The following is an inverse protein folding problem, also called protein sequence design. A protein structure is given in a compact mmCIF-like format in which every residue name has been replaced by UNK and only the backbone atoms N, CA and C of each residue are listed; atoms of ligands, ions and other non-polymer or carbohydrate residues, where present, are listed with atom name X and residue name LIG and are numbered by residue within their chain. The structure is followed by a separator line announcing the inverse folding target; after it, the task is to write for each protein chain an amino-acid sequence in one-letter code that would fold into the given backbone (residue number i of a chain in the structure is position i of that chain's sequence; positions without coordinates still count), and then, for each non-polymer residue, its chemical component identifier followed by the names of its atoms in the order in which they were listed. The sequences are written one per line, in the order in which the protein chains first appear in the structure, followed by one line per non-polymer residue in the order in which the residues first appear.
data_IF_945414906981
#
_entry.id   IF_945414906981
#
_cell.length_a   1.000
_cell.length_b   1.000
_cell.length_c   1.000
_cell.angle_alpha   90.00
_cell.angle_beta   90.00
_cell.angle_gamma   90.00
#
_symmetry.space_group_name_H-M   'P 1'
#
loop_
_entity.id
_entity.type
_entity.pdbx_description
1 polymer ?
#
# COMPACT_ATOMS: atom_id res chain seq x y z
N UNK A 1 28.08 -20.95 -39.31
CA UNK A 1 26.87 -21.06 -39.36
C UNK A 1 26.10 -20.90 -38.04
N UNK A 2 26.37 -22.03 -37.32
CA UNK A 2 25.46 -22.36 -36.18
C UNK A 2 25.95 -20.92 -35.50
N UNK A 3 26.92 -20.41 -34.87
CA UNK A 3 27.63 -19.89 -34.24
C UNK A 3 26.94 -18.92 -34.07
N UNK A 4 26.90 -17.99 -35.47
CA UNK A 4 25.80 -16.82 -36.07
C UNK A 4 24.74 -17.00 -35.44
N UNK A 5 23.83 -18.36 -36.00
CA UNK A 5 22.19 -18.53 -35.61
C UNK A 5 22.37 -18.61 -34.20
N UNK A 6 22.84 -18.79 -33.20
CA UNK A 6 22.88 -19.10 -31.57
C UNK A 6 22.76 -17.93 -31.05
N UNK A 7 23.92 -16.83 -31.57
CA UNK A 7 24.30 -15.25 -31.24
C UNK A 7 23.00 -14.56 -31.79
N UNK A 8 22.41 -15.03 -32.77
CA UNK A 8 20.92 -14.12 -33.36
C UNK A 8 19.97 -14.67 -32.10
N UNK A 9 19.96 -15.95 -32.01
CA UNK A 9 18.60 -16.48 -31.34
C UNK A 9 18.72 -15.59 -29.37
N UNK A 10 20.10 -16.00 -29.20
CA UNK A 10 19.92 -15.41 -28.06
C UNK A 10 19.75 -13.81 -28.03
N UNK A 11 20.10 -13.03 -28.91
CA UNK A 11 19.79 -11.51 -28.88
C UNK A 11 18.17 -11.60 -29.20
N UNK A 12 17.31 -11.89 -29.86
CA UNK A 12 16.04 -12.01 -30.17
C UNK A 12 15.51 -12.44 -28.84
N UNK A 13 15.80 -13.44 -27.88
CA UNK A 13 15.15 -13.75 -26.43
C UNK A 13 15.25 -12.73 -25.73
N UNK A 14 16.70 -12.05 -25.84
CA UNK A 14 17.06 -11.07 -24.62
C UNK A 14 15.98 -9.78 -25.49
N UNK A 15 15.58 -9.12 -26.72
CA UNK A 15 15.29 -8.44 -27.14
C UNK A 15 13.27 -8.53 -26.68
N UNK A 16 12.88 -9.49 -26.55
CA UNK A 16 11.47 -10.63 -26.32
C UNK A 16 11.98 -10.14 -25.38
N UNK A 17 12.74 -10.55 -24.11
CA UNK A 17 12.74 -10.48 -22.89
C UNK A 17 13.23 -9.35 -21.91
N UNK A 18 13.40 -7.76 -22.73
CA UNK A 18 13.47 -6.40 -22.27
C UNK A 18 12.39 -6.27 -22.58
N UNK A 19 11.06 -6.44 -24.39
CA UNK A 19 10.18 -6.13 -24.39
C UNK A 19 9.34 -6.42 -23.30
N UNK A 20 8.94 -7.91 -23.02
CA UNK A 20 7.84 -8.10 -21.89
C UNK A 20 8.08 -8.06 -20.40
N UNK A 21 9.64 -7.28 -20.24
CA UNK A 21 10.33 -7.38 -19.13
C UNK A 21 8.83 -7.26 -17.64
N UNK A 22 8.06 -6.11 -17.87
CA UNK A 22 7.58 -5.54 -16.82
C UNK A 22 6.09 -6.59 -17.03
N UNK A 23 6.18 -7.11 -18.06
CA UNK A 23 4.95 -8.59 -17.64
C UNK A 23 5.20 -9.24 -17.05
N UNK A 24 6.52 -9.90 -17.31
CA UNK A 24 7.50 -11.22 -16.87
C UNK A 24 7.21 -10.63 -15.14
N UNK A 25 7.63 -9.72 -15.09
CA UNK A 25 7.61 -8.83 -13.16
C UNK A 25 6.12 -9.25 -12.45
N UNK A 26 5.19 -8.63 -13.05
CA UNK A 26 4.10 -8.61 -13.07
C UNK A 26 3.86 -10.05 -12.71
N UNK A 27 3.86 -11.06 -13.41
CA UNK A 27 3.80 -12.53 -13.74
C UNK A 27 4.36 -13.13 -12.46
N UNK A 28 5.43 -12.85 -12.16
CA UNK A 28 6.41 -13.48 -11.20
C UNK A 28 5.94 -13.23 -10.28
N UNK A 29 5.77 -11.75 -9.91
CA UNK A 29 5.58 -11.04 -8.27
C UNK A 29 4.41 -11.74 -7.01
N UNK A 30 3.42 -12.39 -7.82
CA UNK A 30 2.84 -12.73 -6.24
C UNK A 30 3.87 -14.21 -5.91
N UNK A 31 4.20 -14.85 -6.62
CA UNK A 31 5.35 -15.90 -5.91
C UNK A 31 6.50 -15.86 -5.22
N UNK A 32 7.26 -14.36 -5.29
CA UNK A 32 7.83 -13.87 -5.26
C UNK A 32 7.92 -12.63 -3.54
N UNK A 33 6.34 -12.41 -3.85
CA UNK A 33 5.55 -11.71 -2.50
C UNK A 33 5.46 -12.97 -1.46
N UNK A 34 4.59 -13.92 -1.93
CA UNK A 34 4.58 -14.95 -0.80
C UNK A 34 5.63 -15.57 -0.33
N UNK A 35 6.82 -16.17 -0.73
CA UNK A 35 8.10 -16.31 0.01
C UNK A 35 8.46 -14.93 0.19
N UNK A 36 8.59 -13.64 0.52
CA UNK A 36 8.62 -12.62 1.56
C UNK A 36 8.03 -12.53 2.48
N UNK A 37 6.50 -12.81 2.27
CA UNK A 37 5.60 -12.90 3.07
C UNK A 37 6.02 -14.15 4.10
N UNK A 38 5.95 -15.53 3.76
CA UNK A 38 6.70 -16.76 4.77
C UNK A 38 7.94 -16.06 5.42
N UNK A 39 8.67 -15.38 4.78
CA UNK A 39 9.97 -14.77 5.65
C UNK A 39 9.87 -13.87 6.54
N UNK A 40 8.68 -12.80 6.20
CA UNK A 40 8.42 -11.99 7.63
C UNK A 40 7.96 -12.91 8.70
N UNK A 41 6.72 -13.57 8.19
CA UNK A 41 6.02 -14.12 9.50
C UNK A 41 7.10 -15.20 10.17
N UNK A 42 8.07 -15.78 9.66
CA UNK A 42 9.07 -17.00 10.55
C UNK A 42 9.38 -16.38 10.89
N UNK A 43 10.00 -14.58 11.14
CA UNK A 43 10.69 -13.60 12.07
C UNK A 43 9.94 -13.79 13.56
N UNK A 44 8.77 -14.00 13.29
CA UNK A 44 7.75 -13.74 14.57
C UNK A 44 6.92 -15.32 14.58
N UNK A 45 7.68 -16.14 14.34
CA UNK A 45 6.98 -17.71 14.74
C UNK A 45 6.49 -18.17 15.76
N UNK A 46 7.13 -17.51 16.89
CA UNK A 46 7.33 -17.54 18.39
C UNK A 46 6.22 -16.87 18.90
N UNK A 47 5.55 -15.65 18.29
CA UNK A 47 4.36 -15.05 18.61
C UNK A 47 3.08 -15.72 18.79
N UNK A 48 2.28 -15.71 19.68
CA UNK A 48 1.28 -15.96 19.90
C UNK A 48 0.47 -15.50 18.48
N UNK A 49 -0.88 -16.42 18.35
CA UNK A 49 -1.99 -16.04 17.06
C UNK A 49 -2.99 -15.88 17.74
N UNK A 50 -4.09 -14.66 17.16
CA UNK A 50 -5.13 -15.08 17.40
C UNK A 50 -6.24 -14.72 15.62
N UNK A 51 -6.93 -14.93 15.65
CA UNK A 51 -8.30 -14.88 14.40
C UNK A 51 -9.61 -14.87 14.34
N UNK A 52 -9.45 -13.78 13.15
CA UNK A 52 -10.93 -13.68 12.98
C UNK A 52 -11.59 -14.24 11.96
N UNK A 53 -12.48 -13.46 11.29
CA UNK A 53 -12.76 -14.07 9.54
C UNK A 53 -12.33 -14.07 8.50
N UNK A 54 -11.63 -12.70 8.51
CA UNK A 54 -10.68 -12.09 7.59
C UNK A 54 -9.26 -11.86 7.96
N UNK A 55 -8.95 -11.71 9.38
CA UNK A 55 -7.47 -11.83 9.77
C UNK A 55 -7.15 -12.32 10.68
N UNK A 56 -5.62 -12.60 10.88
CA UNK A 56 -4.43 -13.50 12.01
C UNK A 56 -3.59 -12.30 12.19
N UNK A 57 -4.00 -12.47 13.87
CA UNK A 57 -3.14 -11.52 14.49
C UNK A 57 -1.82 -12.21 15.01
N UNK A 58 -0.37 -11.69 14.87
CA UNK A 58 0.81 -12.41 15.45
C UNK A 58 0.82 -11.20 16.64
N UNK A 59 1.32 -11.76 17.50
CA UNK A 59 1.42 -10.79 18.98
C UNK A 59 2.27 -11.49 20.23
N UNK A 60 3.14 -10.89 21.08
CA UNK A 60 3.36 -10.86 22.11
C UNK A 60 2.69 -11.17 23.35
N UNK A 61 3.22 -11.47 23.87
CA UNK A 61 1.95 -11.99 25.76
C UNK A 61 1.75 -10.69 26.33
N UNK A 62 2.45 -9.60 26.10
CA UNK A 62 2.38 -8.43 26.60
C UNK A 62 1.26 -7.36 25.85
N UNK A 63 0.52 -8.23 24.63
CA UNK A 63 0.02 -6.95 23.51
C UNK A 63 -1.20 -7.97 23.97
N UNK A 64 -1.48 -9.02 24.38
CA UNK A 64 -2.89 -9.98 24.69
C UNK A 64 -3.99 -9.12 24.83
N UNK A 65 -3.96 -8.25 25.56
CA UNK A 65 -5.08 -7.34 26.07
C UNK A 65 -5.68 -6.38 25.23
N UNK A 66 -5.03 -6.13 23.85
CA UNK A 66 -5.36 -5.11 22.71
C UNK A 66 -5.95 -5.63 21.15
N UNK A 67 -5.44 -7.28 21.88
CA UNK A 67 -5.87 -7.87 20.24
C UNK A 67 -7.78 -8.38 20.06
N UNK A 68 -8.72 -7.97 21.51
CA UNK A 68 -9.91 -8.00 21.07
C UNK A 68 -10.35 -6.76 19.41
N UNK A 69 -9.28 -5.89 20.19
CA UNK A 69 -9.54 -4.60 19.61
C UNK A 69 -9.20 -4.58 18.38
N UNK A 70 -8.00 -4.70 18.30
CA UNK A 70 -7.35 -4.73 17.01
C UNK A 70 -7.78 -5.76 15.97
N UNK A 71 -8.72 -6.74 16.25
CA UNK A 71 -9.41 -7.40 15.51
C UNK A 71 -10.54 -7.07 14.90
N UNK A 72 -11.26 -6.27 15.62
CA UNK A 72 -13.07 -5.62 15.71
C UNK A 72 -12.54 -4.45 15.02
N UNK A 73 -11.48 -3.99 15.20
CA UNK A 73 -11.58 -2.53 14.37
C UNK A 73 -11.17 -2.75 12.98
N UNK A 74 -10.43 -3.80 12.87
CA UNK A 74 -10.14 -4.37 11.21
C UNK A 74 -10.97 -5.21 10.63
N UNK A 75 -11.90 -5.89 11.30
CA UNK A 75 -13.28 -6.62 10.88
C UNK A 75 -14.18 -5.81 10.44
N UNK A 76 -14.35 -4.46 11.17
CA UNK A 76 -15.25 -3.30 11.04
C UNK A 76 -15.37 -2.93 9.74
N UNK A 77 -13.80 -2.70 9.31
CA UNK A 77 -13.73 -1.71 8.18
C UNK A 77 -13.47 -2.38 6.84
N UNK A 78 -13.09 -4.08 6.70
CA UNK A 78 -12.80 -4.96 5.74
C UNK A 78 -13.55 -5.20 4.51
N UNK A 79 -15.55 -4.96 4.79
CA UNK A 79 -16.40 -5.16 4.11
C UNK A 79 -16.55 -3.61 3.19
N UNK A 80 -16.24 -2.76 3.91
CA UNK A 80 -16.20 -1.25 3.25
C UNK A 80 -15.00 -1.13 1.90
N UNK A 81 -13.86 -1.20 2.93
CA UNK A 81 -12.69 -1.14 2.00
C UNK A 81 -12.50 -2.07 0.80
N UNK A 82 -12.65 -3.22 0.94
CA UNK A 82 -12.42 -4.33 -0.04
C UNK A 82 -14.04 -3.95 -1.00
N UNK A 83 -15.04 -3.53 -0.70
CA UNK A 83 -16.06 -3.25 -1.60
C UNK A 83 -15.68 -2.07 -2.11
N UNK A 84 -14.85 -0.76 -2.03
CA UNK A 84 -14.24 0.55 -2.57
C UNK A 84 -13.22 -0.17 -3.57
N UNK A 85 -12.58 -0.52 -3.35
CA UNK A 85 -11.42 -0.99 -4.13
C UNK A 85 -11.84 -2.63 -5.17
N UNK A 86 -12.83 -2.75 -4.68
CA UNK A 86 -13.86 -3.91 -5.64
C UNK A 86 -12.62 -5.36 -5.81
N UNK A 87 -12.19 -5.76 -4.32
CA UNK A 87 -11.64 -6.78 -4.27
C UNK A 87 -11.00 -7.15 -2.99
N UNK A 88 -11.29 -8.56 -2.71
CA UNK A 88 -11.00 -9.49 -1.07
C UNK A 88 -10.18 -10.28 -1.54
N UNK A 89 -9.80 -10.52 -0.54
CA UNK A 89 -8.05 -11.30 -0.46
C UNK A 89 -8.77 -12.13 -0.65
N UNK A 90 -7.62 -13.16 -0.84
CA UNK A 90 -7.92 -15.23 -1.26
C UNK A 90 -7.95 -15.65 -0.12
N UNK A 91 -7.52 -14.97 1.19
CA UNK A 91 -7.24 -15.81 2.37
C UNK A 91 -6.96 -14.94 3.55
N UNK A 92 -6.45 -14.78 4.87
CA UNK A 92 -6.75 -14.34 5.90
C UNK A 92 -5.59 -13.50 5.60
N UNK A 93 -5.79 -12.05 5.90
CA UNK A 93 -4.53 -10.97 6.11
C UNK A 93 -3.98 -11.34 7.38
N UNK A 94 -2.57 -11.39 7.18
CA UNK A 94 -2.05 -11.62 8.64
C UNK A 94 -1.78 -9.63 9.07
N UNK A 95 -1.43 -9.67 10.35
CA UNK A 95 -1.21 -7.96 10.90
C UNK A 95 -0.71 -8.62 12.17
N UNK A 96 0.88 -8.20 12.34
CA UNK A 96 2.03 -8.73 13.05
C UNK A 96 1.93 -7.35 14.09
N UNK A 97 1.46 -7.41 15.33
CA UNK A 97 1.84 -6.30 16.24
C UNK A 97 3.15 -6.35 16.75
N UNK A 98 3.60 -5.71 16.86
CA UNK A 98 4.84 -5.24 17.85
C UNK A 98 5.38 -4.17 18.90
N UNK A 99 5.50 -5.13 20.09
CA UNK A 99 5.79 -4.19 21.40
C UNK A 99 7.38 -3.48 21.23
N UNK A 100 7.64 -3.76 20.28
CA UNK A 100 9.38 -2.97 19.84
C UNK A 100 9.43 -2.47 18.49
N UNK A 101 9.17 -1.23 18.10
CA UNK A 101 9.22 -0.61 17.62
C UNK A 101 10.52 -0.87 16.55
N UNK A 102 11.56 -0.67 17.45
CA UNK A 102 12.64 -0.90 16.49
C UNK A 102 13.01 -1.96 15.94
N UNK A 103 12.08 -3.41 16.55
CA UNK A 103 12.35 -4.36 15.74
C UNK A 103 11.46 -4.72 14.38
N UNK A 104 10.05 -3.96 14.57
CA UNK A 104 9.35 -3.78 13.30
C UNK A 104 10.56 -2.52 11.86
N UNK A 105 10.67 -1.78 13.04
CA UNK A 105 12.22 -1.13 11.91
C UNK A 105 13.20 -2.04 11.47
N UNK A 106 13.85 -3.29 12.08
CA UNK A 106 14.78 -3.93 11.73
C UNK A 106 14.09 -4.71 11.14
N UNK A 107 12.72 -5.52 11.09
CA UNK A 107 12.33 -6.66 10.40
C UNK A 107 12.24 -6.19 9.18
N UNK A 108 11.99 -5.20 8.32
CA UNK A 108 11.28 -4.18 7.31
C UNK A 108 12.33 -3.12 6.78
N UNK A 109 13.29 -3.68 7.46
CA UNK A 109 14.46 -2.88 6.93
C UNK A 109 14.82 -1.50 6.37
N UNK A 110 13.64 -0.67 7.76
CA UNK A 110 13.79 0.89 7.89
C UNK A 110 14.31 1.41 8.16
N UNK A 111 14.99 2.77 7.63
CA UNK A 111 16.34 3.77 7.97
C UNK A 111 15.48 3.62 9.37
N UNK A 112 16.86 3.71 10.67
CA UNK A 112 16.88 4.09 11.99
C UNK A 112 16.53 5.48 11.98
N UNK A 113 15.29 5.77 12.63
CA UNK A 113 14.59 6.51 13.24
C UNK A 113 12.99 7.59 12.50
N UNK A 114 13.02 6.38 11.42
CA UNK A 114 11.46 6.08 11.07
C UNK A 114 10.41 5.02 11.57
N UNK A 115 10.03 5.93 12.43
CA UNK A 115 8.83 4.78 13.74
C UNK A 115 7.10 4.93 13.03
N UNK A 116 6.75 4.77 11.87
CA UNK A 116 5.77 4.82 11.62
C UNK A 116 4.77 3.87 12.17
N UNK A 117 3.05 4.15 13.00
CA UNK A 117 2.68 3.39 13.31
C UNK A 117 2.04 2.07 13.08
N UNK A 118 1.98 2.20 11.67
CA UNK A 118 1.91 1.08 10.64
C UNK A 118 3.01 0.94 9.47
N UNK A 119 3.26 -0.68 9.01
CA UNK A 119 3.61 -0.38 7.70
C UNK A 119 3.06 -2.03 7.16
N UNK A 120 2.98 -1.50 5.52
CA UNK A 120 2.46 -2.71 4.91
C UNK A 120 3.58 -3.20 4.10
N UNK A 121 4.11 -4.50 4.27
CA UNK A 121 5.59 -4.85 3.24
C UNK A 121 4.78 -6.73 2.98
N UNK A 122 4.68 -6.88 1.21
CA UNK A 122 4.91 -8.01 0.77
C UNK A 122 3.54 -8.92 1.17
N UNK A 123 2.42 -8.57 1.79
CA UNK A 123 1.63 -9.21 2.05
C UNK A 123 1.15 -9.13 3.62
N UNK A 124 1.96 -9.03 4.25
CA UNK A 124 1.97 -8.42 5.96
C UNK A 124 1.40 -6.89 6.22
N UNK A 125 0.57 -6.76 7.43
CA UNK A 125 0.31 -5.28 8.01
C UNK A 125 1.36 -5.66 9.08
N UNK A 126 1.77 -4.73 9.59
CA UNK A 126 2.63 -4.40 10.76
C UNK A 126 1.76 -3.61 11.77
N UNK A 127 1.80 -3.33 12.71
CA UNK A 127 1.50 -2.48 13.22
C UNK A 127 2.16 -2.20 15.09
N UNK A 128 2.42 -1.17 15.41
CA UNK A 128 2.91 -0.52 16.56
C UNK A 128 1.87 -0.93 17.73
N UNK A 129 1.86 -1.69 18.83
CA UNK A 129 1.52 -1.66 19.82
C UNK A 129 0.07 -0.27 20.34
N UNK A 130 -1.06 -0.49 20.25
CA UNK A 130 -1.69 0.91 20.67
C UNK A 130 -0.96 1.53 21.77
N UNK A 131 -0.55 0.78 23.06
CA UNK A 131 -0.19 1.16 24.54
C UNK A 131 1.09 2.22 24.10
N UNK A 132 2.02 2.27 22.93
CA UNK A 132 2.82 3.28 23.08
C UNK A 132 2.61 4.40 22.34
N UNK A 133 1.82 4.66 21.70
CA UNK A 133 1.33 5.48 21.11
C UNK A 133 0.14 6.04 21.32
N UNK A 134 -0.95 5.38 22.10
CA UNK A 134 -2.10 6.01 22.62
C UNK A 134 -2.13 6.81 24.02
N UNK A 135 -2.02 7.52 24.73
CA UNK A 135 -2.15 7.97 25.69
C UNK A 135 -3.33 7.55 27.03
N UNK A 136 -2.73 6.73 28.30
CA UNK A 136 -3.73 5.79 29.14
C UNK A 136 -5.10 6.86 29.55
N UNK A 137 -4.80 7.97 29.57
CA UNK A 137 -5.91 9.25 29.36
C UNK A 137 -7.11 9.09 28.35
N UNK A 138 -6.89 8.86 27.16
CA UNK A 138 -8.51 8.63 26.24
C UNK A 138 -8.85 7.44 25.95
N UNK A 139 -10.03 7.70 25.01
CA UNK A 139 -10.76 6.52 24.73
C UNK A 139 -9.45 5.32 23.66
N UNK A 140 -8.98 5.01 24.06
CA UNK A 140 -8.25 3.71 23.39
C UNK A 140 -8.88 3.07 21.95
N UNK A 141 -9.92 2.30 21.83
CA UNK A 141 -11.07 2.75 20.97
C UNK A 141 -11.26 3.49 19.95
N UNK A 142 -11.53 4.23 20.63
CA UNK A 142 -11.79 5.56 19.82
C UNK A 142 -10.67 6.21 18.91
N UNK A 143 -9.15 6.27 19.72
CA UNK A 143 -8.34 6.68 19.21
C UNK A 143 -7.76 5.94 18.38
N UNK A 144 -7.46 4.23 18.56
CA UNK A 144 -7.33 3.40 17.72
C UNK A 144 -7.90 2.87 16.22
N UNK A 145 -9.35 3.24 16.30
CA UNK A 145 -10.29 3.44 15.01
C UNK A 145 -9.94 4.37 14.14
N UNK A 146 -9.48 5.63 14.94
CA UNK A 146 -9.46 6.95 13.81
C UNK A 146 -7.98 7.34 13.16
N UNK A 147 -7.53 6.98 14.35
CA UNK A 147 -6.04 7.42 14.15
C UNK A 147 -4.93 6.23 13.92
N UNK A 148 -5.93 5.11 13.76
CA UNK A 148 -4.60 3.69 13.76
C UNK A 148 -4.16 3.25 12.27
N UNK A 149 -3.43 2.81 12.31
CA UNK A 149 -3.03 2.45 10.86
C UNK A 149 -4.25 1.04 10.03
N UNK A 150 -4.98 0.63 10.90
CA UNK A 150 -5.58 -0.29 9.93
C UNK A 150 -5.89 -0.56 8.65
N UNK A 151 -7.04 0.98 8.13
CA UNK A 151 -7.56 0.82 7.17
C UNK A 151 -6.71 1.47 5.86
N UNK A 152 -5.38 2.45 6.47
CA UNK A 152 -4.50 2.93 5.49
C UNK A 152 -3.42 1.27 5.02
N UNK A 153 -3.10 0.72 5.71
CA UNK A 153 -2.18 -0.49 5.35
C UNK A 153 -2.92 -1.99 4.98
N UNK A 154 -4.40 -1.71 5.04
CA UNK A 154 -5.18 -2.63 4.57
C UNK A 154 -5.52 -2.71 3.24
N UNK A 155 -5.51 -0.70 2.59
CA UNK A 155 -5.59 0.00 1.11
C UNK A 155 -4.17 -0.47 0.89
N UNK A 156 -3.54 -0.68 1.28
CA UNK A 156 -2.09 -0.76 1.00
C UNK A 156 -1.79 -2.49 0.00
N UNK A 157 -2.41 -3.25 1.14
CA UNK A 157 -2.02 -4.66 0.71
C UNK A 157 -2.99 -5.35 -0.40
N UNK A 158 -4.81 -4.17 -0.74
CA UNK A 158 -5.28 -4.59 -1.28
C UNK A 158 -4.53 -4.15 -3.07
N UNK A 159 -3.86 -2.65 -3.07
CA UNK A 159 -3.98 -2.42 -4.12
C UNK A 159 -2.55 -2.61 -4.93
N UNK A 160 -1.56 -3.57 -3.96
CA UNK A 160 -0.52 -4.55 -3.83
C UNK A 160 -1.10 -6.02 -4.55
N UNK A 161 -2.28 -6.51 -4.08
CA UNK A 161 -3.10 -7.78 -4.44
C UNK A 161 -3.40 -7.77 -6.02
N UNK A 162 -4.10 -6.34 -6.74
CA UNK A 162 -4.89 -5.87 -7.49
C UNK A 162 -3.44 -5.45 -8.78
N UNK A 163 -2.71 -4.87 -8.51
CA UNK A 163 -1.62 -4.40 -9.05
C UNK A 163 -0.36 -4.92 -9.10
N UNK A 164 -0.38 -6.08 -8.33
CA UNK A 164 1.05 -6.91 -8.32
C UNK A 164 2.35 -6.35 -8.31
N UNK A 165 2.61 -5.12 -7.31
CA UNK A 165 3.89 -4.67 -7.23
C UNK A 165 3.84 -3.28 -8.02
N UNK A 166 2.80 -3.27 -9.27
CA UNK A 166 3.59 -2.27 -10.41
C UNK A 166 2.85 -0.97 -10.16
N UNK A 167 3.02 -0.09 -9.14
CA UNK A 167 2.64 1.21 -8.96
C UNK A 167 3.79 1.96 -8.14
N UNK A 168 3.44 3.34 -8.83
CA UNK A 168 4.47 4.22 -7.74
C UNK A 168 3.93 4.70 -6.28
N UNK A 169 5.13 4.79 -5.08
CA UNK A 169 4.57 5.04 -4.06
C UNK A 169 3.21 5.90 -3.79
N UNK A 170 3.91 7.26 -4.20
CA UNK A 170 2.38 8.59 -4.46
C UNK A 170 1.33 7.58 -4.67
N UNK A 171 0.98 6.62 -5.51
CA UNK A 171 -0.11 6.28 -6.17
C UNK A 171 -1.12 5.09 -4.80
N UNK A 172 -0.15 4.37 -4.22
CA UNK A 172 -0.55 3.78 -3.27
C UNK A 172 -1.05 4.66 -2.21
N UNK A 173 0.28 5.76 -1.80
CA UNK A 173 -0.34 6.49 -0.50
C UNK A 173 -1.76 7.13 -0.78
N UNK A 174 -1.71 8.09 -1.89
CA UNK A 174 -3.07 8.29 -2.15
C UNK A 174 -4.24 8.02 -2.48
N UNK A 175 -4.47 6.39 -2.04
CA UNK A 175 -5.43 5.68 -2.12
C UNK A 175 -5.16 5.08 -0.92
N UNK A 176 -4.66 4.58 -0.27
CA UNK A 176 -4.58 5.01 1.27
C UNK A 176 -5.52 5.64 2.07
N UNK A 177 -4.84 7.20 1.96
CA UNK A 177 -5.47 7.68 2.93
C UNK A 177 -6.89 8.55 1.95
N UNK A 178 -7.21 8.27 0.57
CA UNK A 178 -8.38 8.39 0.59
C UNK A 178 -9.23 7.29 0.93
N UNK A 179 -9.02 6.23 1.36
CA UNK A 179 -9.86 5.20 2.02
C UNK A 179 -9.83 5.71 3.83
N UNK A 180 -9.01 5.91 3.98
CA UNK A 180 -9.20 6.60 5.28
C UNK A 180 -10.12 7.85 5.77
N UNK A 181 -10.07 8.48 4.60
CA UNK A 181 -10.93 9.96 4.22
C UNK A 181 -12.62 9.38 4.41
N UNK A 182 -12.78 8.36 3.83
CA UNK A 182 -14.06 7.95 2.95
C UNK A 182 -14.07 7.00 4.62
N UNK A 183 -13.55 6.36 5.27
CA UNK A 183 -13.88 5.42 6.08
C UNK A 183 -14.02 6.30 7.67
N UNK A 184 -13.57 7.71 8.17
CA UNK A 184 -13.24 8.31 9.05
C UNK A 184 -13.46 9.70 9.02
N UNK A 185 -13.00 9.92 7.54
CA UNK A 185 -13.31 12.14 7.40
C UNK A 185 -11.96 12.19 7.86
N UNK A 186 -10.73 11.54 7.90
CA UNK A 186 -9.33 12.01 8.15
C UNK A 186 -8.59 12.99 7.00
N UNK A 187 -8.48 14.31 7.03
CA UNK A 187 -8.04 14.54 5.60
C UNK A 187 -5.80 14.63 6.08
N UNK A 188 -5.54 14.58 5.94
CA UNK A 188 -4.08 14.22 5.80
C UNK A 188 -3.42 16.04 5.24
N UNK A 189 -2.63 16.66 6.15
CA UNK A 189 -2.28 17.88 6.06
C UNK A 189 -3.29 18.67 5.83
N UNK A 190 -4.27 18.55 6.65
CA UNK A 190 -5.96 19.27 6.71
C UNK A 190 -4.90 20.81 7.23
N UNK A 191 -5.47 21.87 6.69
CA UNK A 191 -5.23 23.64 6.66
C UNK A 191 -3.55 23.89 6.11
N UNK A 192 -2.79 22.39 5.31
CA UNK A 192 -1.33 23.21 5.39
C UNK A 192 -1.46 23.88 3.79
N UNK A 193 -1.07 24.10 3.44
CA UNK A 193 -1.23 25.46 2.07
C UNK A 193 0.26 25.21 1.58
N UNK A 194 0.43 24.80 0.06
CA UNK A 194 1.56 25.58 -0.99
C UNK A 194 1.44 26.06 -2.24
N UNK A 195 2.29 27.66 -2.49
CA UNK A 195 2.14 27.80 -3.01
C UNK A 195 2.73 27.48 -4.84
N UNK A 196 3.18 26.11 -4.58
CA UNK A 196 3.81 25.01 -5.50
C UNK A 196 3.94 23.70 -5.09
N UNK A 197 2.97 23.14 -5.40
CA UNK A 197 2.43 21.64 -5.61
C UNK A 197 3.14 21.16 -6.18
N UNK A 198 3.82 19.57 -5.66
CA UNK A 198 5.06 18.65 -6.14
C UNK A 198 4.46 18.29 -7.60
N UNK A 199 5.08 18.29 -8.87
CA UNK A 199 4.35 18.26 -10.10
C UNK A 199 4.33 16.33 -10.19
N UNK A 200 4.32 15.65 -11.08
CA UNK A 200 4.37 13.94 -11.36
C UNK A 200 5.55 13.46 -11.34
N UNK A 201 6.71 14.47 -12.10
CA UNK A 201 7.79 13.81 -11.90
C UNK A 201 8.58 13.66 -10.38
N UNK A 202 8.23 14.98 -9.57
CA UNK A 202 8.44 14.85 -8.30
C UNK A 202 8.31 13.42 -7.57
N UNK A 203 7.21 13.37 -7.52
CA UNK A 203 6.29 12.52 -6.79
C UNK A 203 6.61 11.25 -7.53
N UNK A 204 6.75 10.65 -8.47
CA UNK A 204 7.26 9.65 -9.25
C UNK A 204 8.58 9.25 -8.95
N UNK A 205 9.66 9.99 -9.61
CA UNK A 205 10.55 9.78 -9.09
C UNK A 205 11.44 10.26 -7.88
N UNK A 206 11.15 10.91 -7.08
CA UNK A 206 11.73 11.25 -5.70
C UNK A 206 11.06 11.67 -4.66
N UNK A 207 9.82 10.59 -4.92
CA UNK A 207 9.03 10.84 -3.48
C UNK A 207 9.45 10.72 -1.81
N UNK A 208 10.46 9.96 -1.91
CA UNK A 208 11.24 9.75 -0.62
C UNK A 208 12.56 11.02 -0.15
N UNK A 209 12.78 11.53 -1.29
CA UNK A 209 13.45 13.11 -0.78
C UNK A 209 12.44 14.03 -0.74
N UNK A 210 11.04 13.73 -1.23
CA UNK A 210 10.25 15.29 -0.88
C UNK A 210 9.92 15.55 0.86
N UNK A 211 9.55 16.45 1.12
CA UNK A 211 8.57 16.33 2.48
C UNK A 211 7.67 16.00 2.74
N UNK A 212 7.40 15.11 3.08
CA UNK A 212 6.63 13.93 3.93
C UNK A 212 5.11 14.29 3.61
N UNK A 213 5.02 15.55 4.40
CA UNK A 213 3.32 15.83 4.56
C UNK A 213 3.38 16.32 3.33
N UNK A 214 3.74 17.48 2.93
CA UNK A 214 3.19 17.71 1.34
C UNK A 214 3.11 16.68 0.32
N UNK A 215 4.30 15.94 0.39
CA UNK A 215 4.48 14.58 -0.71
C UNK A 215 2.91 13.74 -0.63
N UNK A 216 2.41 13.38 0.62
CA UNK A 216 1.27 12.52 1.13
C UNK A 216 0.04 13.37 0.62
N UNK A 217 -0.25 14.52 1.43
CA UNK A 217 -1.04 15.21 1.17
C UNK A 217 -1.54 15.64 -0.90
N UNK A 218 -0.04 15.77 -1.87
CA UNK A 218 -0.33 15.27 -2.67
C UNK A 218 -0.83 14.75 -3.20
N UNK A 219 -0.46 13.48 -2.70
CA UNK A 219 -0.80 12.12 -3.37
C UNK A 219 -2.43 11.62 -3.24
N UNK A 220 -2.60 11.97 -1.89
CA UNK A 220 -3.85 12.62 -1.61
C UNK A 220 -5.13 13.02 -2.76
N UNK A 221 -4.61 14.66 -2.81
CA UNK A 221 -5.16 15.36 -3.54
C UNK A 221 -5.87 14.83 -5.51
N UNK A 222 -4.48 14.39 -5.79
CA UNK A 222 -4.57 14.08 -6.91
C UNK A 222 -5.41 12.60 -6.97
N UNK A 223 -5.02 11.49 -5.93
CA UNK A 223 -6.34 10.26 -5.62
C UNK A 223 -7.47 10.63 -5.73
N UNK A 224 -7.59 11.36 -4.61
CA UNK A 224 -9.29 12.00 -4.67
C UNK A 224 -9.82 12.41 -5.77
N UNK A 225 -8.87 13.75 -6.64
CA UNK A 225 -9.47 14.31 -7.82
C UNK A 225 -9.90 13.17 -8.94
N UNK A 226 -8.53 11.63 -9.13
CA UNK A 226 -9.76 10.97 -10.46
C UNK A 226 -10.33 10.40 -9.59
N UNK A 227 -10.82 9.92 -8.50
CA UNK A 227 -12.01 9.75 -7.82
C UNK A 227 -13.65 10.61 -7.95
N UNK A 228 -12.99 11.61 -7.83
CA UNK A 228 -14.41 12.35 -7.66
C UNK A 228 -14.67 13.28 -8.98
N UNK A 229 -13.99 13.10 -10.16
CA UNK A 229 -13.90 13.36 -11.34
C UNK A 229 -14.27 11.94 -11.56
N UNK A 230 -14.00 10.95 -12.04
CA UNK A 230 -14.36 9.55 -12.52
C UNK A 230 -14.56 8.15 -11.92
N UNK A 231 -15.22 8.76 -10.68
CA UNK A 231 -15.56 7.36 -9.84
C UNK A 231 -14.24 6.59 -9.52
N UNK A 232 -14.72 6.22 -8.15
CA UNK A 232 -14.00 4.78 -7.91
C UNK A 232 -14.19 3.96 -8.64
N UNK A 233 -14.51 3.71 -9.82
CA UNK A 233 -14.23 2.30 -11.16
C UNK A 233 -13.22 2.50 -11.38
N UNK A 234 -12.85 3.99 -12.14
CA UNK A 234 -11.95 3.95 -12.55
C UNK A 234 -10.39 4.21 -11.91
N UNK A 235 -10.65 4.51 -10.50
CA UNK A 235 -9.16 3.51 -9.70
C UNK A 235 -9.20 2.37 -9.87
N UNK A 236 -9.65 1.09 -9.39
CA UNK A 236 -10.36 -0.30 -9.50
C UNK A 236 -9.80 -0.23 -11.08
N UNK A 237 -10.05 0.18 -12.26
CA UNK A 237 -9.55 -0.29 -13.65
C UNK A 237 -8.21 -0.19 -13.76
N UNK A 238 -7.76 1.66 -13.40
CA UNK A 238 -6.22 1.47 -13.63
C UNK A 238 -5.49 0.33 -12.51
N UNK A 239 -6.18 0.02 -11.63
CA UNK A 239 -4.81 -0.90 -10.75
C UNK A 239 -5.05 -2.54 -11.21
N UNK A 240 -6.48 -2.61 -12.40
CA UNK A 240 -6.26 -3.87 -12.83
C UNK A 240 -5.89 -3.47 -14.19
N UNK A 241 -5.01 -2.79 -14.97
CA UNK A 241 -4.45 -2.59 -16.18
C UNK A 241 -2.99 -2.50 -15.55
N UNK A 242 -2.53 -1.82 -14.30
CA UNK A 242 -1.14 -2.05 -13.71
C UNK A 242 -0.78 -3.53 -13.50
N UNK A 243 -1.72 -4.10 -12.63
CA UNK A 243 -1.80 -5.58 -12.89
C UNK A 243 -1.88 -6.18 -13.79
N UNK A 244 -1.35 -6.03 -15.53
CA UNK A 244 -1.47 -6.59 -16.45
C UNK A 244 -0.57 -6.00 -17.25
N UNK A 245 0.81 -5.50 -16.40
CA UNK A 245 2.19 -5.05 -16.41
C UNK A 245 2.26 -2.83 -17.21
N UNK A 246 1.19 -2.45 -17.73
CA UNK A 246 0.82 -1.17 -17.75
C UNK A 246 1.62 -0.21 -16.84
N UNK A 247 2.17 0.75 -17.77
CA UNK A 247 2.68 1.84 -16.54
C UNK A 247 1.29 2.55 -15.88
N UNK A 248 1.04 3.42 -15.32
CA UNK A 248 0.25 4.59 -14.65
C UNK A 248 -0.32 5.38 -15.78
N UNK A 249 0.73 5.99 -16.00
CA UNK A 249 0.21 6.99 -17.40
C UNK A 249 -0.80 5.81 -18.78
N UNK A 250 -0.16 4.78 -18.98
CA UNK A 250 -0.94 4.38 -20.42
C UNK A 250 -2.48 4.05 -19.72
N UNK A 251 -2.42 3.38 -18.17
CA UNK A 251 -3.24 2.69 -17.29
C UNK A 251 -4.45 3.59 -17.24
N UNK A 252 -4.13 5.24 -16.98
CA UNK A 252 -5.14 6.35 -16.59
C UNK A 252 -5.68 6.59 -18.15
N UNK A 253 -4.67 6.91 -19.13
CA UNK A 253 -5.06 7.15 -20.49
C UNK A 253 -6.41 6.33 -21.10
N UNK A 254 -5.84 4.72 -20.83
CA UNK A 254 -6.55 3.54 -21.22
C UNK A 254 -8.49 4.02 -20.56
N UNK A 255 -8.00 4.42 -19.28
CA UNK A 255 -9.31 4.31 -18.50
C UNK A 255 -10.16 5.79 -18.75
N UNK A 256 -9.28 6.97 -18.89
CA UNK A 256 -10.30 8.34 -18.69
C UNK A 256 -9.82 8.87 -20.13
N UNK A 257 -9.71 8.28 -21.44
CA UNK A 257 -8.76 8.99 -22.19
C UNK A 257 -7.62 10.48 -22.09
N UNK A 258 -7.14 10.53 -20.73
CA UNK A 258 -6.78 12.20 -20.70
C UNK A 258 -5.25 11.52 -20.46
N UNK A 259 -4.20 12.65 -20.53
CA UNK A 259 -2.80 12.30 -20.27
C UNK A 259 -2.82 12.68 -18.47
N UNK A 260 -2.04 11.64 -17.80
CA UNK A 260 -1.95 11.65 -16.63
C UNK A 260 -1.34 12.96 -16.37
N UNK A 261 -0.02 13.63 -16.44
CA UNK A 261 0.51 14.75 -16.10
C UNK A 261 -0.34 15.94 -16.93
N UNK A 262 -0.77 15.75 -17.98
CA UNK A 262 -1.92 17.11 -17.71
C UNK A 262 -3.11 17.00 -16.73
N UNK A 263 -3.45 15.99 -16.56
CA UNK A 263 -4.65 15.51 -15.83
C UNK A 263 -3.83 16.20 -14.06
N UNK A 264 -2.77 15.69 -13.34
CA UNK A 264 -1.97 16.07 -12.19
C UNK A 264 -1.99 17.43 -12.28
N UNK A 265 -1.39 18.39 -13.55
CA UNK A 265 -0.91 19.95 -13.82
C UNK A 265 -2.13 20.73 -13.02
N UNK A 266 -3.59 20.27 -13.34
CA UNK A 266 -5.16 20.84 -13.41
C UNK A 266 -5.22 20.21 -11.76
N UNK A 267 -5.10 19.69 -11.18
CA UNK A 267 -5.42 19.33 -9.50
C UNK A 267 -4.64 20.60 -9.16
N UNK A 268 -5.72 21.29 -8.45
CA UNK A 268 -4.71 22.45 -7.58
C UNK A 268 -4.63 21.94 -6.22
#
# INVERSE_FOLDING_TARGET
MKKKIIVFAFALILVISLYYANQIMVASYPYVREIKENGLTDNVKDYKTAQSEHFIVRYTQQDEKYIPLVLKIAEKHYDSVTKDLGYKPAGKTVIIMYHDPEKMNRDFSLAKGDTAMGLYLNGVISIVSPELWITPTEDIEKVFEHDGPIVHEFAHLIVDDIAKGNYPVWFTEGIALLEEYRENGFVWGEGVTTDKPYSLKELTYNFNQLDETMAYKRSFEIVKAIADKYGMQSIRNILKYLGKGLSLSESFYKVTGQNLEKFVDSVK
#
